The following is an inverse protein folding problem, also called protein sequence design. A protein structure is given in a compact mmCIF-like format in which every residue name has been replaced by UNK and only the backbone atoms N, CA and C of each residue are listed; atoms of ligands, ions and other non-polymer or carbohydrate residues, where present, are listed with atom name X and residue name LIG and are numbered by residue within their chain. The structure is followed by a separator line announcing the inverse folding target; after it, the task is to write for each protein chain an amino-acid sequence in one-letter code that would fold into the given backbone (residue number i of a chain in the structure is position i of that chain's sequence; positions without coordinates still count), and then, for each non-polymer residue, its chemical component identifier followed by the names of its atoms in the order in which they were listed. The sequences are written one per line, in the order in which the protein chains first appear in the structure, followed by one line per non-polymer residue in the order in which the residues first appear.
data_IF_070254433049
#
_entry.id   IF_070254433049
#
_cell.length_a   1.000
_cell.length_b   1.000
_cell.length_c   1.000
_cell.angle_alpha   90.00
_cell.angle_beta   90.00
_cell.angle_gamma   90.00
#
_symmetry.space_group_name_H-M   'P 1'
#
loop_
_entity.id
_entity.type
_entity.pdbx_description
1 polymer ?
#
# COMPACT_ATOMS: atom_id res chain seq x y z
N UNK A 1 8.90 -10.83 4.73
CA UNK A 1 7.33 -11.18 4.20
C UNK A 1 6.70 -10.92 4.88
N UNK A 2 6.06 -9.89 4.33
CA UNK A 2 5.44 -8.76 5.39
C UNK A 2 4.03 -8.10 4.28
N UNK A 3 3.18 -7.77 5.27
CA UNK A 3 1.99 -7.43 4.48
C UNK A 3 1.93 -5.95 4.88
N UNK A 4 1.11 -4.88 3.97
CA UNK A 4 1.71 -3.40 4.03
C UNK A 4 -0.36 -3.53 3.71
N UNK A 5 -0.59 -2.44 4.48
CA UNK A 5 -1.52 -1.09 4.40
C UNK A 5 -1.22 0.19 3.80
N UNK A 6 -1.93 0.97 2.86
CA UNK A 6 -1.71 2.42 2.38
C UNK A 6 -2.45 3.26 2.33
N UNK A 7 -2.69 4.21 2.53
CA UNK A 7 -3.51 5.30 2.62
C UNK A 7 -3.32 6.11 1.60
N UNK A 8 -3.60 7.43 1.03
CA UNK A 8 -3.52 8.54 0.82
C UNK A 8 -3.44 9.54 1.81
N UNK A 9 -1.74 10.33 1.71
CA UNK A 9 -1.36 10.86 2.76
C UNK A 9 -2.81 12.57 3.29
N UNK A 10 -3.56 12.73 4.33
CA UNK A 10 -4.48 13.54 3.98
C UNK A 10 -4.34 14.81 4.01
N UNK A 11 -4.83 15.22 2.58
CA UNK A 11 -4.69 16.54 2.01
C UNK A 11 -6.26 17.24 1.79
N UNK A 12 -7.14 16.69 2.91
CA UNK A 12 -8.59 17.56 3.19
C UNK A 12 -9.20 17.06 2.50
N UNK A 13 -9.19 16.50 1.59
CA UNK A 13 -9.87 15.97 0.05
C UNK A 13 -11.16 14.79 0.47
N UNK A 14 -10.74 14.16 1.30
CA UNK A 14 -11.97 13.13 1.75
C UNK A 14 -11.63 12.08 2.67
N UNK A 15 -12.50 11.28 3.34
CA UNK A 15 -12.33 10.24 3.63
C UNK A 15 -11.46 9.13 3.36
N UNK A 16 -10.09 9.28 3.58
CA UNK A 16 -8.69 8.46 3.08
C UNK A 16 -8.74 7.15 3.78
N UNK A 17 -9.28 5.82 3.22
CA UNK A 17 -9.39 4.64 4.32
C UNK A 17 -8.12 4.01 4.08
N UNK A 18 -7.40 3.44 5.04
CA UNK A 18 -6.20 1.63 4.79
C UNK A 18 -7.10 1.26 3.56
N UNK A 19 -6.32 0.78 2.80
CA UNK A 19 -6.39 -0.22 1.80
C UNK A 19 -5.02 -1.13 1.93
N UNK A 20 -5.23 -2.60 1.76
CA UNK A 20 -4.20 -3.12 1.56
C UNK A 20 -3.75 -3.03 0.19
N UNK A 21 -1.94 -3.61 0.43
CA UNK A 21 -1.05 -3.21 -0.81
C UNK A 21 -1.11 -4.32 -1.51
N UNK A 22 -1.36 -4.89 -2.91
CA UNK A 22 -1.06 -5.95 -3.80
C UNK A 22 -0.47 -5.95 -4.76
N UNK A 23 0.08 -6.75 -5.26
CA UNK A 23 1.21 -7.15 -6.54
C UNK A 23 0.17 -6.96 -7.68
N UNK A 24 0.60 -6.37 -8.48
CA UNK A 24 0.19 -5.86 -9.81
C UNK A 24 1.07 -6.23 -10.98
N UNK A 25 0.45 -6.45 -12.04
CA UNK A 25 1.97 -6.50 -13.65
C UNK A 25 2.59 -5.37 -13.44
N UNK A 26 2.09 -4.04 -12.81
CA UNK A 26 2.54 -2.77 -13.24
C UNK A 26 3.75 -2.63 -11.99
N UNK A 27 3.25 -2.73 -11.16
CA UNK A 27 3.89 -3.15 -9.55
C UNK A 27 3.08 -2.82 -8.67
N UNK A 28 2.75 -1.97 -7.70
CA UNK A 28 1.70 -2.22 -6.72
C UNK A 28 0.82 -1.01 -6.42
N UNK A 29 -0.44 -2.02 -6.29
CA UNK A 29 -2.03 -1.23 -6.15
C UNK A 29 -2.42 -1.34 -4.64
N UNK A 30 -3.41 -0.78 -4.41
CA UNK A 30 -4.34 -0.84 -3.50
C UNK A 30 -5.94 -1.67 -3.60
N UNK A 31 -5.96 -2.61 -2.72
CA UNK A 31 -6.92 -3.92 -2.87
C UNK A 31 -8.19 -3.11 -2.97
N UNK A 32 -8.81 -3.66 -3.86
CA UNK A 32 -10.20 -3.29 -3.66
C UNK A 32 -11.18 -4.24 -3.14
N UNK A 33 -12.30 -4.17 -3.18
CA UNK A 33 -13.34 -4.87 -2.54
C UNK A 33 -13.33 -6.26 -2.47
N UNK A 34 -12.59 -6.72 -4.31
CA UNK A 34 -12.22 -7.85 -4.54
C UNK A 34 -11.26 -8.45 -4.02
N UNK A 35 -10.38 -7.73 -3.50
CA UNK A 35 -8.80 -8.05 -3.24
C UNK A 35 -8.28 -7.40 -2.03
N UNK A 36 -9.67 -8.04 -0.54
CA UNK A 36 -9.45 -7.46 0.84
C UNK A 36 -8.00 -8.08 1.26
N UNK A 37 -7.09 -9.02 0.48
CA UNK A 37 -5.65 -9.31 1.31
C UNK A 37 -4.59 -9.28 0.65
N UNK A 38 -3.94 -8.48 1.59
CA UNK A 38 -2.43 -7.94 0.86
C UNK A 38 -1.54 -8.73 0.61
N UNK A 39 -0.79 -9.03 -0.61
CA UNK A 39 0.13 -9.74 -0.68
C UNK A 39 1.14 -9.62 0.32
N UNK A 40 2.27 -11.11 0.24
CA UNK A 40 3.46 -11.04 1.07
C UNK A 40 4.14 -10.57 0.06
N UNK A 41 5.11 -9.48 0.77
CA UNK A 41 6.12 -8.50 0.05
C UNK A 41 7.38 -9.04 0.49
N UNK A 42 8.49 -9.36 -0.11
CA UNK A 42 9.75 -9.66 0.30
C UNK A 42 10.69 -8.62 0.45
N UNK A 43 11.92 -8.09 1.24
CA UNK A 43 12.57 -6.91 1.65
C UNK A 43 12.52 -5.80 0.23
N UNK A 44 12.60 -6.62 -0.78
CA UNK A 44 12.89 -5.24 -1.94
C UNK A 44 12.09 -4.56 -1.83
N UNK A 45 10.95 -5.50 -2.42
CA UNK A 45 9.68 -5.07 -2.87
C UNK A 45 9.19 -4.06 -2.04
N UNK A 46 9.36 -4.35 -0.18
CA UNK A 46 9.21 -3.76 1.26
C UNK A 46 9.73 -2.46 0.66
N UNK A 47 10.69 -2.02 0.08
CA UNK A 47 11.79 -1.03 0.25
C UNK A 47 11.22 -0.23 -1.15
N UNK A 48 11.07 -0.89 -2.29
CA UNK A 48 10.54 -0.28 -3.18
C UNK A 48 9.08 0.80 -3.15
N UNK A 49 8.11 -0.05 -2.43
CA UNK A 49 7.14 0.44 -1.92
C UNK A 49 6.99 1.47 -0.86
N UNK A 50 8.23 1.70 -0.02
CA UNK A 50 8.26 2.74 0.82
C UNK A 50 9.02 3.79 0.39
N UNK A 51 9.62 3.89 -1.13
CA UNK A 51 10.16 4.62 -1.50
C UNK A 51 8.69 5.26 -2.90
N UNK A 52 7.77 4.39 -2.97
CA UNK A 52 6.86 4.86 -3.60
C UNK A 52 5.82 5.63 -3.43
N UNK A 53 5.57 5.40 -2.26
CA UNK A 53 4.38 5.90 -1.03
C UNK A 53 5.21 7.10 -0.93
N UNK A 54 6.28 7.76 -0.41
CA UNK A 54 6.79 8.82 0.24
C UNK A 54 6.86 9.52 -1.08
N UNK A 55 7.36 9.18 -2.30
CA UNK A 55 6.90 9.87 -3.49
C UNK A 55 5.31 10.24 -3.67
N UNK A 56 4.70 9.55 -3.61
CA UNK A 56 3.19 9.47 -3.96
C UNK A 56 2.58 10.26 -3.12
N UNK A 57 2.85 10.16 -2.19
CA UNK A 57 2.54 11.37 -0.95
C UNK A 57 0.86 10.30 -0.45
N UNK A 58 1.71 8.90 -0.07
CA UNK A 58 0.48 7.55 0.98
C UNK A 58 1.38 7.51 2.08
N UNK A 59 0.39 7.20 3.43
CA UNK A 59 0.79 6.67 4.37
C UNK A 59 0.92 5.78 4.30
N UNK A 60 2.03 4.60 4.87
CA UNK A 60 2.43 3.28 4.93
C UNK A 60 2.46 2.27 6.14
N UNK A 61 1.59 1.33 6.33
CA UNK A 61 2.25 0.71 8.02
C UNK A 61 2.13 -0.60 7.30
N UNK A 62 2.84 -1.55 8.42
CA UNK A 62 2.36 -3.07 8.55
C UNK A 62 1.44 -3.67 8.75
N UNK A 63 0.89 -4.83 8.61
CA UNK A 63 0.04 -5.38 8.98
C UNK A 63 0.46 -6.70 9.54
N UNK A 64 0.16 -6.82 10.59
CA UNK A 64 0.51 -8.73 10.90
C UNK A 64 -0.21 -9.35 10.34
#
# INVERSE_FOLDING_TARGET
MARFQAKPREDGKGPYRWAHVVRSRKGFRLGSIYRQIGDDLNPDETRALTQICAREGFDLRRVP
#
